data_IF_121567564694
#
_entry.id   IF_121567564694
#
_cell.length_a   1.000
_cell.length_b   1.000
_cell.length_c   1.000
_cell.angle_alpha   90.00
_cell.angle_beta   90.00
_cell.angle_gamma   90.00
#
_symmetry.space_group_name_H-M   'P 1'
#
loop_
_entity.id
_entity.type
_entity.pdbx_description
1 polymer ?
#
# COMPACT_ATOMS: atom_id res chain seq x y z
N UNK A 1 11.72 11.61 9.20
CA UNK A 1 10.34 11.30 8.49
C UNK A 1 11.13 10.52 7.47
N UNK A 2 10.01 9.46 6.93
CA UNK A 2 10.43 8.33 6.56
C UNK A 2 10.23 8.40 4.94
N UNK A 3 9.50 9.15 4.46
CA UNK A 3 8.60 9.62 3.11
C UNK A 3 9.12 9.03 2.31
N UNK A 4 10.43 8.98 1.55
CA UNK A 4 11.37 9.20 0.63
C UNK A 4 11.63 7.34 0.90
N UNK A 5 11.40 6.37 1.94
CA UNK A 5 11.35 5.05 2.02
C UNK A 5 10.12 4.66 1.61
N UNK A 6 9.22 5.26 2.22
CA UNK A 6 7.76 4.94 2.16
C UNK A 6 7.38 4.94 0.81
N UNK A 7 7.69 5.87 -0.26
CA UNK A 7 7.58 6.17 -1.68
C UNK A 7 7.87 4.96 -2.62
N UNK A 8 9.35 4.81 -1.81
CA UNK A 8 10.53 3.81 -2.63
C UNK A 8 9.52 2.83 -2.77
N UNK A 9 9.06 2.02 -1.36
CA UNK A 9 8.76 0.82 -1.36
C UNK A 9 7.36 0.48 -2.23
N UNK A 10 6.53 1.29 -1.51
CA UNK A 10 5.57 2.07 -2.24
C UNK A 10 5.22 1.43 -3.79
N UNK A 11 5.83 2.38 -4.57
CA UNK A 11 6.00 2.72 -6.30
C UNK A 11 6.62 0.83 -6.73
N UNK A 12 7.55 0.49 -6.02
CA UNK A 12 7.82 -0.95 -5.99
C UNK A 12 6.74 -1.99 -5.98
N UNK A 13 5.95 -1.86 -4.96
CA UNK A 13 4.82 -2.76 -4.69
C UNK A 13 3.63 -2.26 -5.90
N UNK A 14 3.53 -1.07 -6.13
CA UNK A 14 2.22 -0.41 -7.30
C UNK A 14 2.52 -0.93 -8.22
N UNK A 15 4.33 -0.92 -8.87
CA UNK A 15 4.80 -1.40 -10.03
C UNK A 15 4.54 -2.93 -9.73
N UNK A 16 5.00 -3.85 -9.43
CA UNK A 16 4.64 -4.95 -9.30
C UNK A 16 3.18 -5.86 -9.60
N UNK A 17 2.16 -4.47 -8.75
CA UNK A 17 0.92 -4.83 -8.93
C UNK A 17 0.01 -4.41 -10.57
N UNK A 18 0.89 -3.82 -11.05
CA UNK A 18 0.31 -3.07 -12.12
C UNK A 18 0.60 -4.06 -13.37
N UNK A 19 1.98 -5.12 -13.10
CA UNK A 19 2.22 -5.95 -13.86
C UNK A 19 1.67 -7.37 -14.31
N UNK A 20 0.88 -7.42 -13.03
CA UNK A 20 -0.67 -8.66 -13.16
C UNK A 20 -1.39 -8.53 -11.99
N UNK A 21 -2.15 -7.57 -11.98
CA UNK A 21 -3.32 -7.28 -11.28
C UNK A 21 -4.33 -8.32 -10.50
N UNK A 22 -4.62 -9.52 -11.83
CA UNK A 22 -5.44 -10.37 -11.34
C UNK A 22 -4.64 -11.58 -10.30
N UNK A 23 -3.49 -11.62 -10.63
CA UNK A 23 -2.47 -12.32 -9.89
C UNK A 23 -1.87 -12.13 -8.73
N UNK A 24 -1.28 -10.57 -8.61
CA UNK A 24 -0.69 -9.79 -7.58
C UNK A 24 -2.07 -10.23 -6.39
N UNK A 25 -2.80 -9.35 -7.29
CA UNK A 25 -4.63 -8.68 -6.28
C UNK A 25 -4.84 -9.60 -5.34
N UNK A 26 -4.65 -11.17 -5.83
CA UNK A 26 -4.80 -12.59 -5.42
C UNK A 26 -3.85 -12.77 -4.46
N UNK A 27 -2.62 -12.85 -4.37
CA UNK A 27 -1.78 -13.01 -3.84
C UNK A 27 -1.45 -11.84 -2.54
N UNK A 28 -1.99 -10.49 -2.99
CA UNK A 28 -1.63 -9.75 -1.37
C UNK A 28 -2.89 -9.87 -0.85
N UNK A 29 -4.55 -10.31 -1.38
CA UNK A 29 -5.53 -10.53 -0.49
C UNK A 29 -5.32 -11.78 0.55
N UNK A 30 -5.08 -12.97 0.14
CA UNK A 30 -4.74 -14.31 0.68
C UNK A 30 -3.41 -14.26 1.93
N UNK A 31 -2.55 -12.96 1.72
CA UNK A 31 -1.46 -13.15 2.68
C UNK A 31 -2.04 -12.81 3.88
N UNK A 32 -1.34 -13.36 4.90
CA UNK A 32 -1.95 -13.34 6.46
C UNK A 32 -1.10 -11.49 6.74
N UNK A 33 -0.96 -10.91 6.00
CA UNK A 33 -0.42 -9.49 6.43
C UNK A 33 -1.15 -8.09 5.92
N UNK A 34 -2.35 -8.19 6.75
CA UNK A 34 -3.19 -6.58 7.02
C UNK A 34 -2.68 -5.66 6.11
N UNK A 35 -1.31 -5.14 6.06
CA UNK A 35 -0.76 -3.76 5.15
C UNK A 35 -1.14 -4.29 3.75
N UNK A 36 -0.90 -5.80 3.21
CA UNK A 36 -0.73 -6.44 1.84
C UNK A 36 -2.00 -6.04 1.37
N UNK A 37 -3.41 -6.72 2.37
CA UNK A 37 -4.34 -7.05 2.09
C UNK A 37 -5.37 -5.66 1.74
N UNK A 38 -4.48 -4.73 3.15
CA UNK A 38 -5.21 -2.87 2.60
C UNK A 38 -4.50 -2.62 1.53
N UNK A 39 -3.51 -2.70 1.04
CA UNK A 39 -2.69 -2.06 -0.33
C UNK A 39 -3.65 -2.79 -1.58
N UNK A 40 -3.84 -3.94 -1.56
CA UNK A 40 -4.79 -4.41 -2.98
C UNK A 40 -6.24 -3.85 -2.76
N UNK A 41 -6.76 -3.50 -2.15
CA UNK A 41 -8.19 -2.62 -1.82
C UNK A 41 -7.81 -1.26 -2.21
N UNK A 42 -7.06 -0.55 -1.97
CA UNK A 42 -6.36 0.80 -2.62
C UNK A 42 -6.09 0.75 -3.73
N UNK A 43 -5.14 -0.15 -4.10
CA UNK A 43 -5.23 -0.38 -5.29
C UNK A 43 -6.28 -0.53 -6.22
N UNK A 44 -7.51 -0.77 -5.74
CA UNK A 44 -8.33 -1.25 -6.50
C UNK A 44 -9.29 -0.22 -6.82
N UNK A 45 -9.38 0.46 -5.19
CA UNK A 45 -10.48 1.71 -5.66
C UNK A 45 -9.52 3.21 -5.83
N UNK A 46 -8.05 3.18 -6.38
CA UNK A 46 -7.67 3.83 -7.47
C UNK A 46 -7.86 3.28 -8.55
N UNK A 47 -8.04 2.01 -9.47
CA UNK A 47 -8.26 2.08 -10.52
C UNK A 47 -9.64 2.21 -11.38
N UNK A 48 -10.47 2.56 -9.90
CA UNK A 48 -11.98 2.59 -9.93
C UNK A 48 -11.89 4.12 -10.04
N UNK A 49 -10.93 5.19 -10.12
CA UNK A 49 -10.86 6.41 -10.18
C UNK A 49 -11.74 7.08 -8.82
N UNK A 50 -11.58 6.07 -7.56
CA UNK A 50 -12.15 6.55 -6.30
C UNK A 50 -11.32 7.16 -5.67
N UNK A 51 -10.25 7.03 -5.51
CA UNK A 51 -8.96 7.28 -5.00
C UNK A 51 -7.85 7.67 -5.61
N UNK A 52 -6.61 8.71 -4.87
CA UNK A 52 -5.51 8.58 -5.71
C UNK A 52 -4.69 8.15 -5.08
N UNK A 53 -3.17 7.30 -5.80
CA UNK A 53 -2.16 6.79 -5.18
C UNK A 53 -1.54 7.45 -3.86
N UNK A 54 -1.72 8.72 -3.94
CA UNK A 54 -1.45 9.77 -2.88
C UNK A 54 -1.81 8.94 -1.53
N UNK A 55 -3.45 9.07 -1.90
CA UNK A 55 -4.65 9.06 -0.75
C UNK A 55 -4.01 7.25 -0.34
N UNK A 56 -3.72 6.36 -1.04
CA UNK A 56 -3.79 5.03 -0.90
C UNK A 56 -2.20 4.88 -0.18
N UNK A 57 -1.27 5.50 -0.42
CA UNK A 57 0.36 5.57 0.27
C UNK A 57 0.19 5.92 1.43
N UNK A 58 -0.85 7.18 2.07
CA UNK A 58 -0.76 7.77 3.36
C UNK A 58 -1.68 7.35 4.23
N UNK A 59 -2.78 6.36 3.66
CA UNK A 59 -3.53 5.01 4.23
C UNK A 59 -2.45 4.16 4.86
N UNK A 60 -1.59 3.41 4.23
CA UNK A 60 -0.76 2.33 4.39
C UNK A 60 0.00 2.93 5.18
N UNK A 61 0.69 4.11 5.06
CA UNK A 61 1.69 4.59 6.03
C UNK A 61 1.05 5.00 7.56
N UNK A 62 -0.12 5.18 7.75
CA UNK A 62 -0.77 5.21 8.49
C UNK A 62 -0.91 4.10 9.41
N UNK A 63 -1.24 2.90 8.64
CA UNK A 63 -1.60 1.49 9.18
C UNK A 63 -0.32 1.17 9.56
N UNK A 64 0.73 1.19 8.73
CA UNK A 64 2.02 1.04 9.72
C UNK A 64 2.62 2.07 10.79
N UNK A 65 2.33 2.91 11.04
CA UNK A 65 2.69 3.39 12.03
C UNK A 65 1.49 2.93 13.02
N UNK A 66 0.72 3.14 13.18
CA UNK A 66 -0.61 2.21 14.26
C UNK A 66 0.16 0.88 14.61
N UNK A 67 0.66 0.21 13.67
CA UNK A 67 1.39 -1.16 13.95
C UNK A 67 2.37 -0.69 15.18
N UNK A 68 3.47 0.17 14.64
CA UNK A 68 4.69 0.46 15.40
C UNK A 68 4.79 1.73 15.08
N UNK A 69 4.95 2.70 16.09
CA UNK A 69 4.73 4.19 15.88
C UNK A 69 6.22 4.47 16.11
N UNK A 70 7.05 3.86 16.97
CA UNK A 70 7.99 3.82 17.27
C UNK A 70 9.46 3.70 16.08
N UNK A 71 8.88 2.85 15.26
CA UNK A 71 9.69 2.30 13.80
C UNK A 71 9.24 2.64 12.80
N UNK A 72 7.74 2.95 12.21
CA UNK A 72 7.24 4.09 11.34
C UNK A 72 6.97 5.28 12.00
N UNK A 73 7.52 5.80 11.81
CA UNK A 73 7.13 7.36 11.65
C UNK A 73 6.65 7.76 10.68
N UNK A 74 5.32 8.98 10.95
CA UNK A 74 4.47 8.95 10.08
C UNK A 74 4.64 10.99 10.20
N UNK A 75 4.37 11.01 8.72
CA UNK A 75 4.89 12.81 8.35
C UNK A 75 5.38 12.62 7.01
#
# INVERSE_FOLDING_TARGET
NNSCAYDSVFTVIFSIWCNNQERWGQYMDETNNNVMKLLSQEFILYEENKKTLEQARDKAQYKLHSVDPTYMPFG
#
